data_IF_335819313689
#
_entry.id   IF_335819313689
#
_cell.length_a   1.000
_cell.length_b   1.000
_cell.length_c   1.000
_cell.angle_alpha   90.00
_cell.angle_beta   90.00
_cell.angle_gamma   90.00
#
_symmetry.space_group_name_H-M   'P 1'
#
loop_
_entity.id
_entity.type
_entity.pdbx_description
1 polymer ?
#
# COMPACT_ATOMS: atom_id res chain seq x y z
N UNK A 1 -30.38 34.18 8.15
CA UNK A 1 -29.99 33.50 7.11
C UNK A 1 -29.29 32.84 7.96
N UNK A 2 -28.71 31.73 8.81
CA UNK A 2 -27.55 31.98 9.28
C UNK A 2 -26.46 30.72 8.80
N UNK A 3 -25.48 31.09 7.60
CA UNK A 3 -24.33 30.37 7.64
C UNK A 3 -24.27 29.65 8.35
N UNK A 4 -24.19 28.09 8.50
CA UNK A 4 -23.19 27.35 9.58
C UNK A 4 -21.93 27.76 9.11
N UNK A 5 -21.04 28.42 9.48
CA UNK A 5 -19.40 28.65 9.30
C UNK A 5 -19.43 26.99 9.99
N UNK A 6 -18.38 26.21 8.63
CA UNK A 6 -18.32 25.10 9.19
C UNK A 6 -16.73 24.99 10.17
N UNK A 7 -17.02 24.61 11.16
CA UNK A 7 -15.73 24.53 12.16
C UNK A 7 -14.51 23.96 11.55
N UNK A 8 -13.19 24.45 11.45
CA UNK A 8 -11.90 24.16 10.84
C UNK A 8 -11.49 22.43 11.28
N UNK A 9 -12.37 22.51 12.31
CA UNK A 9 -12.08 20.69 12.76
C UNK A 9 -12.93 20.05 11.96
N UNK A 10 -13.99 20.25 11.96
CA UNK A 10 -14.83 19.63 10.54
C UNK A 10 -14.94 19.09 9.45
N UNK A 11 -13.94 20.11 8.97
CA UNK A 11 -13.09 20.43 7.82
C UNK A 11 -12.23 19.59 7.86
N UNK A 12 -11.48 19.33 8.27
CA UNK A 12 -9.85 18.10 8.61
C UNK A 12 -10.46 17.00 8.76
N UNK A 13 -11.69 16.69 9.42
CA UNK A 13 -12.14 15.74 9.79
C UNK A 13 -12.75 14.83 8.88
N UNK A 14 -13.14 15.48 7.93
CA UNK A 14 -14.07 15.01 6.67
C UNK A 14 -12.77 14.77 5.50
N UNK A 15 -11.64 15.54 5.60
CA UNK A 15 -10.83 15.41 4.66
C UNK A 15 -9.87 14.14 5.30
N UNK A 16 -9.40 13.63 6.89
CA UNK A 16 -8.84 13.01 7.23
C UNK A 16 -8.34 11.83 6.23
N UNK A 17 -9.32 11.06 6.53
CA UNK A 17 -8.96 9.89 5.50
C UNK A 17 -8.93 10.05 4.32
N UNK A 18 -8.81 10.86 3.48
CA UNK A 18 -8.34 11.11 2.24
C UNK A 18 -6.82 11.50 2.32
N UNK A 19 -6.74 12.46 3.28
CA UNK A 19 -5.46 12.97 3.30
C UNK A 19 -4.24 11.66 3.92
N UNK A 20 -4.99 10.53 4.74
CA UNK A 20 -3.82 9.40 5.35
C UNK A 20 -4.23 8.33 4.10
N UNK A 21 -5.12 8.36 2.69
CA UNK A 21 -4.63 7.56 1.99
C UNK A 21 -3.57 8.12 0.74
N UNK A 22 -3.27 9.66 0.82
CA UNK A 22 -2.34 10.23 -0.03
C UNK A 22 -1.37 10.06 1.05
N UNK A 23 -0.63 9.88 1.99
CA UNK A 23 0.41 9.71 2.70
C UNK A 23 0.39 9.00 2.68
N UNK A 24 -0.31 7.80 2.82
CA UNK A 24 0.10 6.19 2.78
C UNK A 24 0.71 5.70 1.46
N UNK A 25 -0.23 6.23 0.61
CA UNK A 25 0.19 6.12 -0.89
C UNK A 25 2.10 6.35 -1.15
N UNK A 26 2.39 7.74 -0.22
CA UNK A 26 3.35 8.35 -0.58
C UNK A 26 4.59 7.11 0.20
N UNK A 27 4.69 6.88 1.25
CA UNK A 27 4.95 6.66 2.39
C UNK A 27 5.08 4.79 2.34
N UNK A 28 4.31 4.22 1.96
CA UNK A 28 4.34 2.90 2.14
C UNK A 28 4.08 2.40 4.02
N UNK A 29 4.29 3.12 4.27
CA UNK A 29 3.85 3.66 5.80
C UNK A 29 2.64 3.59 6.63
N UNK A 30 1.85 3.36 7.65
CA UNK A 30 0.49 3.81 7.87
C UNK A 30 1.03 4.73 9.04
N UNK A 31 1.75 4.28 10.32
CA UNK A 31 2.42 5.17 11.52
C UNK A 31 2.93 6.13 10.59
N UNK A 32 4.33 6.47 9.50
CA UNK A 32 4.45 7.86 8.72
C UNK A 32 3.65 8.26 8.11
N UNK A 33 2.20 7.85 7.75
CA UNK A 33 1.05 8.50 7.46
C UNK A 33 0.75 9.24 8.28
N UNK A 34 0.49 8.89 9.39
CA UNK A 34 -0.19 9.14 10.55
C UNK A 34 0.27 10.32 11.26
N UNK A 35 1.74 10.01 11.51
CA UNK A 35 2.40 11.32 11.87
C UNK A 35 2.31 12.31 10.78
N UNK A 36 2.57 12.16 9.58
CA UNK A 36 2.13 13.23 8.36
C UNK A 36 0.96 13.82 8.35
N UNK A 37 0.00 13.45 8.39
CA UNK A 37 -1.65 14.18 8.88
C UNK A 37 -1.46 14.81 10.33
N UNK A 38 -0.71 14.51 11.23
CA UNK A 38 -0.97 15.03 12.40
C UNK A 38 -0.45 16.36 12.05
N UNK A 39 0.92 16.45 11.64
CA UNK A 39 1.51 17.40 11.91
C UNK A 39 1.10 18.22 10.78
N UNK A 40 0.56 18.02 9.66
CA UNK A 40 -0.24 18.72 8.66
C UNK A 40 -1.64 19.66 9.66
N UNK A 41 -2.53 18.33 10.35
CA UNK A 41 -3.18 19.13 11.11
C UNK A 41 -2.85 20.52 12.53
N UNK A 42 -1.27 20.27 12.87
CA UNK A 42 -0.64 21.13 14.05
C UNK A 42 -0.63 22.40 13.05
N UNK A 43 0.07 22.37 11.81
CA UNK A 43 0.24 23.34 10.90
C UNK A 43 -1.29 24.34 10.53
N UNK A 44 -2.06 23.42 10.14
CA UNK A 44 -3.53 24.08 10.04
C UNK A 44 -4.13 24.93 11.14
N UNK A 45 -4.26 24.48 12.45
CA UNK A 45 -4.40 24.92 13.51
C UNK A 45 -3.66 26.16 13.62
N UNK A 46 -2.29 26.21 13.32
CA UNK A 46 -1.47 27.89 13.26
C UNK A 46 -2.09 28.71 11.99
N UNK A 47 -2.27 28.31 11.21
CA UNK A 47 -3.00 29.18 9.44
C UNK A 47 -3.80 29.85 10.08
N UNK A 48 -4.88 29.64 10.88
CA UNK A 48 -5.92 30.03 11.16
C UNK A 48 -6.66 29.95 10.31
N UNK A 49 -7.57 28.51 10.28
CA UNK A 49 -8.75 27.65 9.17
C UNK A 49 -9.68 29.14 8.45
N UNK A 50 -9.96 30.00 9.29
CA UNK A 50 -11.05 30.75 8.98
C UNK A 50 -10.66 31.48 7.57
N UNK A 51 -9.65 32.13 7.45
CA UNK A 51 -8.41 32.78 6.52
C UNK A 51 -8.31 32.21 5.45
N UNK A 52 -8.53 30.63 5.31
CA UNK A 52 -8.21 29.84 4.27
C UNK A 52 -9.45 30.07 3.46
N UNK A 53 -9.28 30.32 2.08
CA UNK A 53 -10.04 30.39 0.75
C UNK A 53 -10.32 29.29 0.80
N UNK A 54 -9.22 27.60 0.99
CA UNK A 54 -9.83 26.78 0.56
C UNK A 54 -8.82 25.50 1.12
N UNK A 55 -9.17 25.73 2.14
CA UNK A 55 -9.16 24.63 3.04
C UNK A 55 -8.53 23.39 3.18
N UNK A 56 -9.28 22.48 2.15
CA UNK A 56 -8.86 21.26 1.52
C UNK A 56 -7.29 21.01 0.63
N UNK A 57 -7.97 22.47 -0.45
CA UNK A 57 -6.51 22.17 -1.06
C UNK A 57 -5.24 22.36 -0.44
N UNK A 58 -5.64 23.80 0.65
CA UNK A 58 -4.18 23.62 1.05
C UNK A 58 -3.84 22.86 2.40
N UNK A 59 -4.91 22.13 2.91
CA UNK A 59 -4.23 20.59 3.52
C UNK A 59 -3.68 19.43 2.69
N UNK A 60 -4.34 19.39 0.92
CA UNK A 60 -3.38 18.58 0.56
C UNK A 60 -2.19 18.94 0.13
N UNK A 61 -1.91 19.86 -0.34
CA UNK A 61 -0.61 20.77 -0.60
C UNK A 61 0.52 20.47 0.69
N UNK A 62 -0.06 20.79 1.81
CA UNK A 62 0.74 20.58 3.33
C UNK A 62 1.09 19.33 3.65
N UNK A 63 0.05 18.30 3.48
CA UNK A 63 0.14 16.69 3.71
C UNK A 63 1.17 16.40 2.72
N UNK A 64 1.02 16.80 1.16
CA UNK A 64 2.26 16.05 0.39
C UNK A 64 3.20 16.88 0.30
N UNK A 65 3.72 17.97 0.73
CA UNK A 65 4.74 18.83 1.08
C UNK A 65 5.58 17.30 2.24
N UNK A 66 5.17 17.56 3.63
CA UNK A 66 5.36 16.56 4.41
C UNK A 66 5.68 15.13 3.61
N UNK A 67 5.07 14.66 3.13
CA UNK A 67 5.25 13.37 2.73
C UNK A 67 6.06 13.30 1.84
N UNK A 68 6.37 14.56 0.77
CA UNK A 68 7.54 14.52 0.11
C UNK A 68 8.94 14.59 1.05
N UNK A 69 9.11 15.09 2.03
CA UNK A 69 10.35 15.52 2.94
C UNK A 69 10.26 13.98 3.83
N UNK A 70 9.36 13.08 4.08
CA UNK A 70 9.44 12.15 4.86
C UNK A 70 10.35 11.38 4.14
N UNK A 71 9.17 11.16 2.77
CA UNK A 71 9.93 9.92 1.92
C UNK A 71 11.17 10.23 1.74
N UNK A 72 12.25 11.12 1.38
CA UNK A 72 13.17 11.52 1.14
C UNK A 72 13.92 11.05 2.71
N UNK A 73 13.75 11.22 3.54
CA UNK A 73 13.91 10.60 4.75
C UNK A 73 14.41 9.39 5.00
N UNK A 74 13.14 8.57 4.71
CA UNK A 74 12.44 7.29 4.54
C UNK A 74 14.09 6.50 3.78
N UNK A 75 13.88 7.16 2.47
CA UNK A 75 14.29 6.66 1.48
C UNK A 75 15.81 6.06 1.93
N UNK A 76 16.47 7.46 2.39
CA UNK A 76 17.75 7.43 3.09
C UNK A 76 18.21 6.14 4.29
N UNK A 77 17.33 5.46 4.98
CA UNK A 77 17.04 4.55 6.10
C UNK A 77 16.70 3.40 4.98
N UNK A 78 16.03 3.50 4.11
CA UNK A 78 16.61 1.81 3.52
C UNK A 78 17.63 1.64 3.08
N UNK A 79 18.47 2.25 2.52
CA UNK A 79 20.06 1.92 2.08
C UNK A 79 20.45 0.72 3.25
N UNK A 80 20.06 0.83 4.41
CA UNK A 80 20.48 0.36 6.03
C UNK A 80 19.50 -0.53 6.11
N UNK A 81 18.19 -1.07 5.46
CA UNK A 81 17.61 -2.05 5.67
C UNK A 81 17.56 -3.31 5.06
N UNK A 82 17.84 -4.34 5.76
CA UNK A 82 18.36 -5.76 5.35
C UNK A 82 17.20 -6.72 5.02
N UNK A 83 17.50 -6.61 3.85
CA UNK A 83 16.48 -7.26 2.55
C UNK A 83 15.78 -6.11 2.29
N UNK A 84 14.55 -6.97 1.20
CA UNK A 84 14.00 -6.36 0.66
C UNK A 84 12.73 -5.48 1.52
N UNK A 85 12.36 -4.56 1.40
CA UNK A 85 11.22 -3.80 1.97
C UNK A 85 9.68 -3.40 1.70
N UNK A 86 9.19 -4.19 1.74
CA UNK A 86 7.61 -3.99 1.46
C UNK A 86 7.08 -2.94 1.98
N UNK A 87 5.76 -2.52 1.81
CA UNK A 87 4.48 -1.74 2.27
C UNK A 87 3.89 -2.07 3.22
N UNK A 88 4.18 -1.50 4.27
CA UNK A 88 2.67 -2.04 5.50
C UNK A 88 1.59 -2.69 5.20
N UNK A 89 1.22 -4.15 5.49
CA UNK A 89 -0.18 -4.40 5.02
C UNK A 89 -1.28 -3.53 5.91
N UNK A 90 -2.41 -3.01 5.40
CA UNK A 90 -3.55 -1.95 5.84
C UNK A 90 -4.79 -3.27 5.23
N UNK A 91 -5.25 -3.98 6.38
CA UNK A 91 -7.06 -4.44 6.59
C UNK A 91 -7.86 -3.24 5.67
N UNK A 92 -8.57 -3.74 4.43
CA UNK A 92 -9.47 -2.57 3.92
C UNK A 92 -10.69 -3.42 4.02
N UNK A 93 -11.09 -4.48 4.41
CA UNK A 93 -12.13 -5.28 4.08
C UNK A 93 -13.38 -4.26 5.33
N UNK A 94 -14.40 -5.46 5.93
CA UNK A 94 -15.63 -4.84 6.51
C UNK A 94 -14.21 -4.32 8.06
N UNK A 95 -14.08 -3.55 8.39
CA UNK A 95 -13.63 -3.11 9.40
C UNK A 95 -14.40 -2.36 10.17
N UNK A 96 -14.91 -2.61 11.66
CA UNK A 96 -15.90 -2.18 12.36
C UNK A 96 -14.87 -0.18 12.36
N UNK A 97 -16.64 0.37 12.27
CA UNK A 97 -16.36 1.41 12.36
C UNK A 97 -15.71 2.45 13.44
N UNK A 98 -14.38 2.82 13.27
CA UNK A 98 -13.40 3.50 14.71
C UNK A 98 -12.43 2.55 14.86
N UNK A 99 -11.96 1.49 14.23
CA UNK A 99 -11.18 1.06 14.38
C UNK A 99 -9.78 1.13 12.66
N UNK A 100 -10.69 1.27 11.87
CA UNK A 100 -9.75 1.32 10.24
C UNK A 100 -9.32 2.38 10.03
N UNK A 101 -8.46 2.57 9.76
CA UNK A 101 -7.81 3.31 8.70
C UNK A 101 -8.85 3.03 7.26
N UNK A 102 -9.56 4.47 7.10
CA UNK A 102 -9.86 4.46 5.97
C UNK A 102 -8.85 5.36 5.58
N UNK A 103 -8.37 4.84 4.72
CA UNK A 103 -7.69 4.91 3.21
C UNK A 103 -8.28 4.79 2.02
N UNK A 104 -9.28 4.83 1.94
CA UNK A 104 -10.42 5.00 1.49
C UNK A 104 -10.78 5.92 0.83
N UNK A 105 -10.17 6.74 0.12
CA UNK A 105 -10.96 8.37 0.19
C UNK A 105 -12.27 8.29 -0.42
N UNK A 106 -13.39 9.73 0.13
CA UNK A 106 -14.51 9.84 -0.30
C UNK A 106 -15.26 9.15 -1.61
N UNK A 107 -16.60 8.10 -1.35
CA UNK A 107 -16.63 7.53 -2.79
C UNK A 107 -16.69 8.46 -3.77
N UNK A 108 -15.59 8.18 -4.94
CA UNK A 108 -15.96 8.89 -6.29
C UNK A 108 -16.97 8.84 -6.95
N UNK A 109 -17.21 10.05 -7.18
CA UNK A 109 -18.73 9.72 -8.26
C UNK A 109 -19.02 8.85 -9.50
N UNK A 110 -17.72 8.99 -9.91
CA UNK A 110 -17.68 7.69 -11.01
C UNK A 110 -16.80 6.21 -10.65
N UNK A 111 -17.90 4.92 -11.13
CA UNK A 111 -17.26 4.00 -10.43
C UNK A 111 -15.50 3.60 -11.20
N UNK A 112 -15.59 3.99 -12.61
CA UNK A 112 -13.74 4.22 -12.97
C UNK A 112 -12.83 4.71 -11.75
N UNK A 113 -13.27 5.69 -11.39
CA UNK A 113 -12.37 6.34 -10.58
C UNK A 113 -12.08 5.59 -9.15
N UNK A 114 -13.44 5.19 -8.50
CA UNK A 114 -13.51 4.22 -7.39
C UNK A 114 -12.67 3.15 -7.57
N UNK A 115 -12.46 2.32 -9.37
CA UNK A 115 -11.58 1.49 -9.47
C UNK A 115 -10.16 1.29 -9.42
N UNK A 116 -9.73 2.57 -9.71
CA UNK A 116 -8.59 3.33 -10.10
C UNK A 116 -8.10 3.47 -8.42
N UNK A 117 -8.66 4.33 -7.80
CA UNK A 117 -8.69 4.33 -6.27
C UNK A 117 -8.11 2.92 -5.28
N UNK A 118 -8.70 2.21 -5.91
CA UNK A 118 -8.78 0.88 -5.28
C UNK A 118 -7.39 0.47 -5.72
N UNK A 119 -7.29 0.02 -6.90
CA UNK A 119 -5.82 -0.78 -6.90
C UNK A 119 -4.47 0.09 -6.61
N UNK A 120 -5.00 0.96 -6.94
CA UNK A 120 -4.26 2.56 -5.79
C UNK A 120 -3.43 1.94 -4.88
N UNK A 121 -4.22 1.03 -4.01
CA UNK A 121 -3.81 0.60 -2.55
C UNK A 121 -2.99 -0.52 -2.59
N UNK A 122 -3.43 -1.60 -3.82
CA UNK A 122 -2.86 -2.74 -3.94
C UNK A 122 -1.09 -2.75 -3.36
N UNK A 123 -0.84 -3.56 -2.49
CA UNK A 123 0.88 -3.65 -2.23
C UNK A 123 1.38 -4.09 -3.46
N UNK A 124 0.88 -4.57 -4.67
CA UNK A 124 1.43 -5.11 -6.65
C UNK A 124 2.07 -3.47 -6.70
N UNK A 125 0.90 -2.55 -6.24
CA UNK A 125 1.17 -1.16 -6.85
C UNK A 125 2.03 -0.24 -6.15
N UNK A 126 2.00 -0.15 -4.82
CA UNK A 126 2.77 0.51 -4.00
C UNK A 126 4.42 0.01 -3.91
N UNK A 127 4.66 -1.15 -4.42
CA UNK A 127 5.81 -1.70 -4.63
C UNK A 127 6.50 -1.07 -5.83
N UNK A 128 5.49 -1.04 -7.23
CA UNK A 128 6.01 -0.19 -8.03
C UNK A 128 6.24 1.40 -7.67
N UNK A 129 5.10 1.97 -6.95
CA UNK A 129 5.51 3.27 -6.44
C UNK A 129 6.36 3.85 -6.20
N UNK A 130 7.33 2.34 -5.25
CA UNK A 130 9.21 2.57 -4.88
C UNK A 130 10.07 2.71 -5.72
N UNK A 131 9.38 2.87 -7.21
CA UNK A 131 10.24 3.04 -8.32
C UNK A 131 10.72 3.79 -8.50
N UNK A 132 9.49 4.86 -8.21
CA UNK A 132 9.56 6.40 -8.37
C UNK A 132 10.31 6.99 -7.30
N UNK A 133 11.01 8.25 -7.51
CA UNK A 133 11.85 9.17 -6.78
C UNK A 133 10.39 9.68 -6.36
N UNK A 134 10.87 10.75 -5.26
CA UNK A 134 9.80 11.39 -3.84
C UNK A 134 9.00 12.44 -5.13
N UNK A 135 9.21 13.05 -5.82
CA UNK A 135 9.09 14.14 -6.37
C UNK A 135 7.87 13.05 -7.74
N UNK A 136 8.42 12.67 -8.13
CA UNK A 136 7.48 11.80 -9.46
C UNK A 136 6.62 11.11 -8.39
N UNK A 137 7.07 10.50 -7.52
CA UNK A 137 5.60 9.53 -6.72
C UNK A 137 4.34 10.74 -6.65
N UNK A 138 4.76 12.21 -5.41
CA UNK A 138 3.94 12.55 -5.52
C UNK A 138 3.01 13.30 -6.71
N UNK A 139 4.16 13.68 -7.88
CA UNK A 139 3.41 14.32 -8.79
C UNK A 139 2.41 13.04 -9.81
N UNK A 140 2.55 11.92 -9.56
CA UNK A 140 2.23 11.08 -10.07
C UNK A 140 0.39 10.79 -9.35
N UNK A 141 1.01 10.46 -7.56
CA UNK A 141 -0.33 10.54 -7.63
C UNK A 141 -1.49 11.41 -7.03
N UNK A 142 -1.14 12.53 -6.87
CA UNK A 142 -1.60 14.00 -7.16
C UNK A 142 -2.49 14.04 -8.41
N UNK A 143 -1.80 13.64 -9.56
CA UNK A 143 -2.32 13.90 -10.54
C UNK A 143 -3.60 12.61 -11.08
N UNK A 144 -3.02 11.74 -10.89
CA UNK A 144 -3.64 10.42 -11.89
C UNK A 144 -4.32 9.32 -10.76
N UNK A 145 -4.29 10.00 -9.32
CA UNK A 145 -5.43 9.16 -7.92
C UNK A 145 -5.65 9.85 -7.57
N UNK A 146 -5.47 11.35 -7.38
CA UNK A 146 -6.31 12.51 -6.46
C UNK A 146 -7.04 13.46 -7.39
N UNK A 147 -6.72 12.95 -8.91
CA UNK A 147 -7.02 14.47 -9.82
C UNK A 147 -6.82 15.58 -9.38
N UNK A 148 -5.48 16.05 -8.83
CA UNK A 148 -5.54 17.28 -8.90
C UNK A 148 -5.25 18.19 -9.88
N UNK A 149 -5.06 19.14 -10.11
CA UNK A 149 -5.14 20.10 -11.42
C UNK A 149 -3.36 20.37 -11.18
N UNK A 150 -2.25 20.51 -12.58
CA UNK A 150 -1.12 20.49 -12.23
C UNK A 150 -1.12 22.02 -12.25
N UNK A 151 -2.17 22.67 -12.04
CA UNK A 151 -1.19 24.25 -11.25
C UNK A 151 -0.84 24.04 -9.90
N UNK A 152 -2.02 23.20 -9.12
CA UNK A 152 -1.70 22.81 -8.17
C UNK A 152 -0.97 22.02 -7.46
N UNK A 153 -0.53 21.15 -8.40
CA UNK A 153 0.40 20.02 -8.09
C UNK A 153 1.76 20.66 -8.06
N UNK A 154 2.22 21.78 -9.57
CA UNK A 154 3.16 22.77 -9.75
C UNK A 154 3.81 23.47 -8.26
N UNK A 155 2.76 24.34 -7.34
CA UNK A 155 2.85 25.16 -6.41
C UNK A 155 3.08 23.76 -5.11
N UNK A 156 2.60 22.52 -4.83
CA UNK A 156 2.88 21.60 -4.48
C UNK A 156 4.10 21.40 -4.32
N UNK A 157 5.08 21.07 -5.58
CA UNK A 157 6.32 20.29 -5.38
C UNK A 157 7.64 21.17 -5.79
N UNK A 158 7.10 22.60 -5.96
CA UNK A 158 7.73 23.91 -6.24
C UNK A 158 8.40 23.70 -7.86
N UNK A 159 8.00 23.18 -8.88
CA UNK A 159 7.79 23.36 -10.16
C UNK A 159 7.15 23.52 -11.24
N UNK A 160 6.96 24.02 -12.63
CA UNK A 160 6.53 25.04 -13.30
C UNK A 160 5.22 23.87 -13.70
N UNK A 161 4.35 23.87 -14.26
CA UNK A 161 3.24 23.29 -14.71
C UNK A 161 3.43 22.28 -15.53
N UNK A 162 4.27 22.61 -16.70
CA UNK A 162 5.12 21.73 -18.32
C UNK A 162 5.74 20.72 -16.76
N UNK A 163 6.85 21.15 -16.11
CA UNK A 163 7.80 20.21 -16.02
C UNK A 163 7.19 19.05 -15.09
N UNK A 164 5.48 19.24 -14.26
CA UNK A 164 4.48 18.27 -13.77
C UNK A 164 3.83 17.68 -14.67
N UNK A 165 3.75 17.83 -16.13
CA UNK A 165 2.93 17.48 -17.05
C UNK A 165 4.25 15.89 -17.40
N UNK A 166 5.34 16.67 -17.52
CA UNK A 166 6.31 15.82 -17.99
C UNK A 166 6.89 14.60 -17.31
N UNK A 167 6.84 15.02 -15.95
CA UNK A 167 6.88 14.50 -14.73
C UNK A 167 6.26 13.10 -14.50
N UNK A 168 4.68 13.37 -14.79
CA UNK A 168 3.56 12.84 -14.81
C UNK A 168 3.52 11.83 -16.15
N UNK A 169 3.85 12.16 -17.02
CA UNK A 169 3.91 11.16 -18.50
C UNK A 169 5.42 10.33 -18.03
N UNK A 170 6.30 10.70 -17.48
CA UNK A 170 7.36 9.58 -17.27
C UNK A 170 6.66 8.25 -16.32
N UNK A 171 6.36 9.24 -15.01
CA UNK A 171 5.82 7.87 -14.45
C UNK A 171 4.71 7.09 -14.20
N UNK A 172 3.69 7.57 -15.29
CA UNK A 172 3.07 7.04 -16.05
C UNK A 172 3.11 5.73 -16.20
N UNK A 173 4.45 6.06 -17.63
CA UNK A 173 4.63 5.25 -18.67
C UNK A 173 5.45 4.18 -17.48
N UNK A 174 6.66 4.53 -16.67
CA UNK A 174 7.10 3.28 -16.01
C UNK A 174 6.40 2.32 -15.02
N UNK A 175 5.29 3.11 -14.28
CA UNK A 175 4.30 2.24 -13.62
C UNK A 175 3.41 1.29 -15.08
N UNK A 176 3.25 1.90 -16.15
CA UNK A 176 2.52 1.05 -17.24
C UNK A 176 3.61 -0.23 -17.33
N UNK A 177 5.00 0.10 -17.77
CA UNK A 177 5.67 -1.08 -17.81
C UNK A 177 5.85 -1.92 -16.80
N UNK A 178 5.55 -1.55 -15.69
CA UNK A 178 6.05 -2.52 -14.47
C UNK A 178 4.91 -3.29 -14.06
N UNK A 179 3.70 -2.64 -14.71
CA UNK A 179 2.05 -3.54 -14.06
C UNK A 179 1.85 -3.60 -15.51
N UNK A 180 2.44 -3.89 -16.77
CA UNK A 180 2.03 -4.48 -17.93
C UNK A 180 1.49 -6.05 -17.76
N UNK A 181 0.21 -6.83 -17.61
CA UNK A 181 -0.11 -7.38 -17.89
C UNK A 181 -0.62 -8.26 -16.14
N UNK A 182 -0.69 -7.41 -15.05
CA UNK A 182 -0.36 -7.87 -13.96
C UNK A 182 -1.75 -7.41 -13.21
N UNK A 183 -2.31 -8.31 -12.32
CA UNK A 183 -3.32 -7.96 -11.31
C UNK A 183 -2.98 -8.61 -10.23
N UNK A 184 -4.15 -7.98 -8.88
CA UNK A 184 -4.39 -8.96 -7.62
C UNK A 184 -4.42 -10.11 -7.99
N UNK A 185 -3.91 -11.10 -7.41
CA UNK A 185 -4.47 -12.33 -7.43
C UNK A 185 -5.70 -12.53 -6.54
N UNK A 186 -7.09 -13.08 -7.30
CA UNK A 186 -8.36 -13.20 -6.88
C UNK A 186 -8.49 -14.20 -6.04
N UNK A 187 -9.40 -14.40 -4.65
CA UNK A 187 -9.36 -15.65 -3.84
C UNK A 187 -9.75 -16.61 -3.99
N UNK A 188 -10.13 -17.02 -5.48
CA UNK A 188 -9.92 -18.05 -5.68
C UNK A 188 -8.33 -19.02 -6.02
N UNK A 189 -7.52 -18.23 -7.07
CA UNK A 189 -6.53 -18.71 -6.88
C UNK A 189 -5.42 -18.40 -5.70
N UNK A 190 -6.03 -17.64 -4.51
CA UNK A 190 -5.23 -17.62 -3.67
C UNK A 190 -5.48 -18.79 -2.65
N UNK A 191 -7.06 -19.53 -2.50
CA UNK A 191 -7.80 -20.53 -1.85
C UNK A 191 -6.98 -22.28 -2.71
N UNK A 192 -6.95 -21.98 -4.01
CA UNK A 192 -5.73 -22.86 -4.78
C UNK A 192 -4.82 -23.08 -4.66
N UNK A 193 -4.09 -22.30 -4.46
CA UNK A 193 -2.52 -22.31 -4.15
C UNK A 193 -2.69 -22.67 -2.43
N UNK A 194 -3.29 -22.21 -1.53
CA UNK A 194 -3.21 -22.36 -0.73
C UNK A 194 -3.36 -24.14 -0.03
N UNK A 195 -4.30 -24.63 -1.44
CA UNK A 195 -5.04 -26.39 -0.91
C UNK A 195 -3.47 -26.51 -1.52
N UNK A 196 -3.20 -26.19 -2.51
CA UNK A 196 -1.74 -27.45 -3.30
C UNK A 196 -0.82 -27.33 -2.04
N UNK A 197 -0.59 -26.24 -1.46
CA UNK A 197 0.12 -26.06 -0.53
C UNK A 197 0.65 -26.53 0.89
N UNK A 198 -1.23 -27.12 1.52
CA UNK A 198 -1.12 -27.59 2.47
C UNK A 198 -0.92 -29.00 2.14
N UNK A 199 -1.05 -29.56 1.22
CA UNK A 199 -1.63 -31.09 0.36
C UNK A 199 0.21 -31.25 0.11
N UNK A 200 1.15 -30.52 -0.14
CA UNK A 200 2.34 -30.47 -0.63
C UNK A 200 2.54 -31.00 -2.19
N UNK A 201 1.38 -30.36 -2.74
CA UNK A 201 1.20 -30.73 -4.27
C UNK A 201 2.41 -30.24 -4.82
N UNK A 202 3.85 -30.41 -5.16
CA UNK A 202 4.65 -29.89 -6.12
C UNK A 202 3.91 -29.53 -7.37
N UNK A 203 3.87 -30.34 -8.17
CA UNK A 203 3.30 -29.80 -9.46
C UNK A 203 2.05 -29.21 -9.75
N UNK A 204 0.95 -29.62 -8.58
CA UNK A 204 0.12 -27.99 -8.66
C UNK A 204 0.36 -26.65 -8.49
N UNK A 205 1.09 -26.74 -7.53
CA UNK A 205 2.04 -25.05 -7.03
C UNK A 205 2.93 -24.63 -8.52
N UNK A 206 3.72 -25.83 -9.29
CA UNK A 206 4.32 -25.22 -10.03
C UNK A 206 3.15 -25.00 -11.40
N UNK A 207 2.44 -25.60 -11.69
CA UNK A 207 1.14 -25.27 -12.73
C UNK A 207 0.58 -23.88 -12.25
N UNK A 208 0.64 -23.20 -11.10
CA UNK A 208 0.22 -22.01 -11.08
C UNK A 208 0.95 -20.80 -10.97
N UNK A 209 2.21 -21.24 -10.89
CA UNK A 209 3.53 -20.39 -11.49
C UNK A 209 4.09 -20.25 -12.47
N UNK A 210 3.94 -18.29 -12.48
CA UNK A 210 4.48 -18.04 -14.24
C UNK A 210 5.83 -18.47 -14.41
N UNK A 211 6.19 -18.61 -15.08
CA UNK A 211 8.02 -19.08 -15.52
C UNK A 211 8.69 -17.71 -14.84
N UNK A 212 8.23 -16.88 -14.92
CA UNK A 212 8.93 -15.50 -14.71
C UNK A 212 8.54 -14.88 -13.16
N UNK A 213 7.90 -16.27 -12.33
CA UNK A 213 7.68 -15.69 -10.68
C UNK A 213 8.59 -14.95 -9.85
N UNK A 214 8.12 -14.30 -9.05
CA UNK A 214 9.88 -13.35 -8.37
C UNK A 214 8.60 -13.50 -6.94
N UNK A 215 9.37 -13.99 -6.06
CA UNK A 215 8.97 -13.96 -4.27
C UNK A 215 10.08 -13.13 -4.04
N UNK A 216 9.40 -12.47 -3.08
CA UNK A 216 10.02 -11.14 -2.23
C UNK A 216 9.27 -11.08 -0.62
N UNK A 217 10.30 -11.22 0.08
CA UNK A 217 9.95 -11.00 1.48
C UNK A 217 10.30 -9.94 2.26
N UNK A 218 9.55 -9.50 3.70
CA UNK A 218 10.34 -8.84 4.38
C UNK A 218 10.04 -9.18 5.62
N UNK A 219 11.29 -9.78 6.41
CA UNK A 219 11.42 -9.89 7.90
C UNK A 219 11.33 -8.88 8.59
N UNK A 220 11.82 -7.94 7.78
CA UNK A 220 12.78 -6.75 8.62
C UNK A 220 14.21 -7.22 9.63
N UNK A 221 14.32 -6.84 10.99
CA UNK A 221 16.12 -7.26 11.44
C UNK A 221 15.28 -8.19 12.29
N UNK A 222 14.32 -8.81 12.60
CA UNK A 222 14.11 -9.63 13.65
C UNK A 222 13.80 -11.04 12.90
N UNK A 223 13.13 -11.18 11.75
CA UNK A 223 12.78 -12.58 11.34
C UNK A 223 14.00 -12.82 10.56
N UNK A 224 13.97 -13.80 10.21
CA UNK A 224 14.47 -14.83 9.50
C UNK A 224 13.49 -14.98 7.79
N UNK A 225 14.33 -14.18 6.73
CA UNK A 225 13.61 -13.90 5.41
C UNK A 225 14.43 -14.19 4.64
N UNK A 226 13.77 -13.95 3.18
CA UNK A 226 14.84 -13.95 1.73
C UNK A 226 15.24 -12.81 1.82
N UNK A 227 16.71 -12.80 1.41
CA UNK A 227 17.22 -11.07 1.92
C UNK A 227 17.38 -10.76 0.37
N UNK A 228 16.70 -11.61 -0.48
CA UNK A 228 17.08 -11.14 -1.75
C UNK A 228 16.25 -11.82 -2.77
N UNK A 229 15.28 -11.57 -4.08
CA UNK A 229 14.27 -11.70 -4.35
C UNK A 229 14.55 -13.40 -4.88
N UNK A 230 13.50 -13.98 -4.48
CA UNK A 230 13.49 -16.27 -4.82
C UNK A 230 12.86 -15.90 -6.38
N UNK A 231 13.70 -16.00 -7.54
CA UNK A 231 13.04 -16.24 -8.52
C UNK A 231 13.23 -17.20 -9.53
N UNK A 232 12.14 -17.51 -9.78
CA UNK A 232 11.70 -19.10 -10.89
C UNK A 232 10.53 -19.80 -10.27
N UNK A 233 10.05 -20.74 -11.03
CA UNK A 233 8.61 -21.55 -10.18
C UNK A 233 9.54 -22.62 -9.23
N UNK A 234 10.40 -22.95 -9.71
CA UNK A 234 11.43 -23.97 -8.64
C UNK A 234 11.87 -23.68 -7.56
N UNK A 235 12.08 -22.91 -7.60
CA UNK A 235 12.47 -22.08 -6.07
C UNK A 235 11.88 -21.72 -5.53
N UNK A 236 10.59 -20.88 -5.89
CA UNK A 236 9.07 -20.42 -5.03
C UNK A 236 8.66 -21.12 -5.01
N UNK A 237 8.55 -22.09 -5.40
CA UNK A 237 7.17 -23.34 -4.90
C UNK A 237 7.94 -24.26 -3.34
N UNK A 238 9.44 -24.75 -3.77
CA UNK A 238 10.35 -25.01 -2.66
C UNK A 238 9.86 -24.29 -1.52
N UNK A 239 10.41 -23.21 -1.95
CA UNK A 239 10.32 -22.68 -0.54
C UNK A 239 8.56 -21.87 0.28
N UNK A 240 7.85 -21.94 -0.97
CA UNK A 240 6.53 -21.89 -0.60
C UNK A 240 5.99 -22.84 0.16
N UNK A 241 6.01 -24.15 0.05
CA UNK A 241 6.20 -25.62 0.53
C UNK A 241 6.71 -25.58 1.56
N UNK A 242 8.10 -25.26 1.64
CA UNK A 242 8.83 -25.31 2.87
C UNK A 242 8.13 -24.62 4.07
N UNK A 243 8.02 -23.62 3.85
CA UNK A 243 6.86 -22.26 4.85
C UNK A 243 5.63 -22.76 5.23
N UNK A 244 5.18 -23.76 3.88
CA UNK A 244 3.61 -24.25 4.58
C UNK A 244 3.81 -25.44 5.48
N UNK A 245 4.69 -26.10 5.04
CA UNK A 245 5.11 -27.17 6.08
C UNK A 245 5.66 -26.63 7.29
N UNK A 246 5.89 -25.62 7.82
CA UNK A 246 6.24 -25.07 9.56
C UNK A 246 5.47 -24.48 9.91
N UNK A 247 4.20 -24.37 9.00
CA UNK A 247 3.02 -23.65 9.85
C UNK A 247 2.39 -24.80 10.88
N UNK A 248 2.45 -23.52 12.19
CA UNK A 248 2.05 -24.54 13.60
C UNK A 248 0.22 -24.99 12.79
N UNK A 249 0.06 -26.05 13.42
CA UNK A 249 -1.11 -26.45 13.45
C UNK A 249 -2.34 -26.02 14.03
N UNK A 250 -1.92 -24.46 14.83
CA UNK A 250 -2.89 -24.30 15.45
C UNK A 250 -3.03 -23.00 15.11
N UNK A 251 -2.12 -22.26 14.28
CA UNK A 251 -2.65 -20.93 12.98
C UNK A 251 -3.38 -21.09 12.57
N UNK A 252 -4.49 -19.87 13.01
CA UNK A 252 -5.82 -19.20 11.81
C UNK A 252 -4.85 -18.69 10.44
N UNK A 253 -5.74 -19.08 9.74
CA UNK A 253 -5.62 -19.08 8.16
C UNK A 253 -6.51 -18.99 7.82
N UNK A 254 -6.27 -16.94 7.49
CA UNK A 254 -8.31 -16.57 6.35
C UNK A 254 -7.40 -15.91 5.12
N UNK A 255 -8.15 -15.80 4.38
CA UNK A 255 -8.14 -14.66 2.93
C UNK A 255 -8.61 -13.50 3.48
N UNK A 256 -8.34 -12.40 3.54
CA UNK A 256 -8.96 -11.24 3.55
C UNK A 256 -8.26 -10.15 2.82
N UNK A 257 -9.26 -8.99 3.17
CA UNK A 257 -9.26 -8.06 2.12
C UNK A 257 -7.95 -6.69 2.90
N UNK A 258 -6.85 -6.86 2.47
CA UNK A 258 -5.93 -6.34 2.38
C UNK A 258 -5.25 -5.14 2.02
N UNK A 259 -5.28 -3.87 1.53
CA UNK A 259 -4.55 -3.41 0.51
C UNK A 259 -5.83 -3.12 -0.53
N UNK A 260 -6.75 -2.91 -0.37
CA UNK A 260 -7.94 -3.28 -1.41
C UNK A 260 -7.52 -4.93 -2.60
N UNK A 261 -7.15 -5.45 -1.97
CA UNK A 261 -7.09 -7.30 -2.58
C UNK A 261 -7.26 -8.33 -1.30
N UNK A 262 -7.46 -9.09 -1.97
CA UNK A 262 -7.23 -10.53 -1.09
C UNK A 262 -5.62 -10.63 -1.17
N UNK A 263 -5.98 -11.22 0.21
CA UNK A 263 -4.29 -11.71 0.74
C UNK A 263 -4.55 -13.36 1.77
N UNK A 264 -4.05 -13.44 1.56
CA UNK A 264 -3.65 -14.74 2.43
C UNK A 264 -2.90 -13.94 4.06
N UNK A 265 -3.84 -14.61 5.06
CA UNK A 265 -3.79 -13.67 6.63
C UNK A 265 -3.06 -15.01 7.06
N UNK A 266 -1.96 -15.19 7.88
CA UNK A 266 -1.62 -16.62 8.49
C UNK A 266 -1.34 -15.94 10.18
N UNK A 267 -2.33 -16.11 11.05
CA UNK A 267 -2.19 -15.52 12.51
C UNK A 267 -1.66 -16.62 13.46
N UNK A 268 -0.51 -16.72 13.67
CA UNK A 268 0.33 -17.18 14.96
C UNK A 268 1.44 -16.46 15.71
N UNK A 269 1.09 -16.68 16.83
CA UNK A 269 2.23 -15.72 17.44
C UNK A 269 3.71 -15.46 17.02
N UNK A 270 3.97 -17.08 16.79
CA UNK A 270 5.43 -17.18 16.44
C UNK A 270 5.63 -17.13 15.00
N UNK A 271 4.77 -16.75 14.13
CA UNK A 271 4.53 -16.99 12.84
C UNK A 271 3.59 -15.59 11.96
N UNK A 272 3.56 -14.59 12.63
CA UNK A 272 2.61 -14.05 11.49
C UNK A 272 3.15 -13.52 10.47
N UNK A 273 1.70 -13.99 9.53
CA UNK A 273 2.75 -13.68 7.96
C UNK A 273 1.23 -13.23 7.10
N UNK A 274 1.52 -11.89 6.63
CA UNK A 274 0.47 -11.94 4.96
C UNK A 274 1.12 -12.33 3.67
N UNK A 275 -0.11 -12.65 3.06
CA UNK A 275 1.05 -13.26 1.73
C UNK A 275 -0.05 -12.79 0.55
N UNK A 276 0.23 -11.58 -0.02
CA UNK A 276 -0.05 -11.15 -1.31
C UNK A 276 0.53 -11.67 -2.56
N UNK A 277 -0.46 -12.04 -3.62
CA UNK A 277 0.06 -12.40 -5.03
C UNK A 277 -0.23 -11.72 -5.95
N UNK A 278 0.10 -11.15 -7.56
CA UNK A 278 -0.38 -10.45 -8.72
C UNK A 278 -0.24 -11.77 -9.17
N UNK A 279 -1.50 -11.86 -10.31
CA UNK A 279 -1.16 -12.47 -11.67
C UNK A 279 -1.05 -11.58 -12.94
N UNK A 280 -0.26 -12.90 -14.16
CA UNK A 280 -0.41 -12.43 -15.29
C UNK A 280 -1.95 -12.48 -16.23
N UNK A 281 -1.74 -11.61 -16.75
CA UNK A 281 -2.96 -12.19 -18.28
C UNK A 281 -3.63 -13.28 -18.36
N UNK A 282 -2.86 -14.25 -18.28
CA UNK A 282 -2.68 -15.88 -18.42
C UNK A 282 -3.21 -16.80 -16.96
N UNK A 283 -3.47 -15.62 -15.69
CA UNK A 283 -4.25 -16.49 -14.31
C UNK A 283 -2.85 -16.66 -13.42
N UNK A 284 -1.81 -16.75 -14.31
CA UNK A 284 -0.53 -17.66 -13.22
C UNK A 284 -0.08 -16.48 -12.44
N UNK A 285 0.42 -17.08 -11.02
CA UNK A 285 1.26 -16.27 -10.49
C UNK A 285 2.61 -15.76 -10.47
N UNK A 286 2.48 -14.47 -10.89
CA UNK A 286 3.68 -13.74 -11.27
C UNK A 286 5.01 -12.92 -10.15
N UNK A 287 4.22 -12.57 -8.96
CA UNK A 287 5.19 -12.09 -7.73
C UNK A 287 4.23 -12.26 -6.64
N UNK A 288 4.90 -12.82 -5.62
CA UNK A 288 3.96 -13.04 -4.53
C UNK A 288 5.19 -12.52 -3.26
N UNK A 289 4.53 -11.92 -1.96
CA UNK A 289 4.92 -10.96 -1.47
C UNK A 289 4.71 -11.37 0.23
N UNK A 290 5.54 -11.76 0.76
CA UNK A 290 5.34 -12.52 2.06
C UNK A 290 5.89 -11.36 3.30
N UNK A 291 4.57 -10.70 3.77
CA UNK A 291 5.25 -9.64 4.64
C UNK A 291 5.83 -10.34 6.54
N UNK A 292 6.21 -10.58 7.04
CA UNK A 292 6.50 -11.32 8.49
C UNK A 292 7.34 -10.47 9.63
N UNK A 293 7.71 -9.36 9.22
CA UNK A 293 8.15 -8.55 9.59
C UNK A 293 7.11 -8.01 10.60
N UNK A 294 7.58 -7.85 12.15
CA UNK A 294 5.99 -8.07 13.04
C UNK A 294 5.68 -6.22 13.53
N UNK A 295 7.15 -5.37 13.02
CA UNK A 295 6.25 -4.21 13.58
C UNK A 295 5.34 -3.19 12.45
N UNK A 296 4.99 -4.24 11.15
CA UNK A 296 4.23 -3.83 10.23
C UNK A 296 3.03 -4.74 10.23
N UNK A 297 3.43 -5.72 10.74
CA UNK A 297 1.97 -6.74 11.22
C UNK A 297 1.40 -6.37 12.74
N UNK A 298 1.87 -5.37 13.06
CA UNK A 298 1.42 -5.42 15.06
C UNK A 298 -0.41 -4.60 14.73
N UNK A 299 -0.94 -3.94 13.34
CA UNK A 299 -1.61 -3.92 13.38
C UNK A 299 -3.11 -4.34 12.81
N UNK A 300 -2.03 -5.71 11.87
CA UNK A 300 -3.31 -7.05 11.97
C UNK A 300 -3.41 -7.65 13.45
N UNK A 301 -2.43 -7.28 13.91
CA UNK A 301 -3.23 -8.01 15.19
C UNK A 301 -3.80 -7.02 16.28
N UNK A 302 -3.88 -5.99 16.02
CA UNK A 302 -5.35 -5.49 16.83
C UNK A 302 -6.61 -6.36 16.56
N UNK A 303 -6.73 -7.15 15.52
CA UNK A 303 -8.07 -8.09 15.73
C UNK A 303 -8.12 -9.09 15.97
N UNK A 304 -7.13 -9.20 17.20
CA UNK A 304 -6.57 -10.27 17.96
C UNK A 304 -6.64 -9.59 19.62
N UNK A 305 -7.94 -10.04 20.15
CA UNK A 305 -7.97 -10.29 21.45
C UNK A 305 -7.53 -11.21 22.00
N UNK A 306 -6.23 -10.54 22.61
CA UNK A 306 -5.20 -11.95 23.52
C UNK A 306 -3.48 -12.41 22.98
N UNK A 307 -2.98 -11.05 22.99
CA UNK A 307 -1.32 -10.88 22.98
C UNK A 307 -1.07 -9.46 23.87
#
# INVERSE_FOLDING_TARGET
>A
MSGSEVSGVEVFEAERARLTGLAYRMLGSISDAEDVVSEAWLRYQRADPAMLERPEAWLTTVTSRLAIDRLRAITRRREEYVGPWLPEPVPTGDVPAGTGLSVTPAPAEDPADRVALSESLTLGFLVVLDRLGPVERAVFLLADVFGEPYARIADTVGRSEEACRQIASRARRRVREERADRAAADESLLADLVGALVLGDVDAVLGMLSPDVVLTSDGGPDRHAARRPVIGPDRVARLLINLAGRTPEDADISIETVNAAPALVVRHPELPVVVAADRDGEGRVVAVRLLLNPVKLGRLDASFPGI
#
